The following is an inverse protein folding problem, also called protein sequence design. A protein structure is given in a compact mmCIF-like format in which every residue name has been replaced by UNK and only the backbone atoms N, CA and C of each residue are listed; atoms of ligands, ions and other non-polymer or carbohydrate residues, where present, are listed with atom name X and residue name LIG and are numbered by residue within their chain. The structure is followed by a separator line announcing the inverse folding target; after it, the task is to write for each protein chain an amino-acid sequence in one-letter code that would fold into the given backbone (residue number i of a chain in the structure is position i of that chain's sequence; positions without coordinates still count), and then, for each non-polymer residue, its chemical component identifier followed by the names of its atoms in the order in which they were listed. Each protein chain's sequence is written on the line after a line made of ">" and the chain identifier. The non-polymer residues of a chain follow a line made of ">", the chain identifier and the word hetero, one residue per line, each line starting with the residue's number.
data_IF_512356059400
#
_entry.id   IF_512356059400
#
_cell.length_a   1.000
_cell.length_b   1.000
_cell.length_c   1.000
_cell.angle_alpha   90.00
_cell.angle_beta   90.00
_cell.angle_gamma   90.00
#
_symmetry.space_group_name_H-M   'P 1'
#
loop_
_entity.id
_entity.type
_entity.pdbx_description
1 polymer ?
#
# COMPACT_ATOMS: atom_id res chain seq x y z
N UNK A 1 8.14 -13.51 -1.68
CA UNK A 1 7.30 -13.86 -1.01
C UNK A 1 7.25 -13.83 0.47
N UNK A 2 8.07 -14.60 0.94
CA UNK A 2 8.90 -14.72 2.30
C UNK A 2 9.16 -13.13 3.59
N UNK A 3 9.70 -12.49 2.46
CA UNK A 3 9.82 -10.79 3.04
C UNK A 3 8.32 -10.12 3.25
N UNK A 4 7.61 -10.57 2.42
CA UNK A 4 6.70 -9.71 2.64
C UNK A 4 5.41 -10.40 3.96
N UNK A 5 5.92 -11.84 4.50
CA UNK A 5 5.65 -12.54 5.46
C UNK A 5 6.43 -11.32 6.94
N UNK A 6 7.05 -11.33 6.51
CA UNK A 6 8.26 -11.09 7.78
C UNK A 6 7.81 -9.63 8.16
N UNK A 7 7.29 -8.67 6.82
CA UNK A 7 6.63 -7.22 7.33
C UNK A 7 5.95 -7.42 7.92
N UNK A 8 4.66 -8.05 7.16
CA UNK A 8 3.18 -8.59 8.29
C UNK A 8 3.54 -8.64 9.79
N UNK A 9 4.79 -9.71 9.86
CA UNK A 9 4.73 -9.73 11.49
C UNK A 9 5.02 -8.87 11.73
N UNK A 10 6.42 -8.15 11.68
CA UNK A 10 6.82 -7.14 12.47
C UNK A 10 5.48 -5.56 12.21
N UNK A 11 4.51 -5.85 11.97
CA UNK A 11 3.12 -4.78 11.71
C UNK A 11 2.51 -5.44 12.91
N UNK A 12 2.28 -6.39 13.05
CA UNK A 12 1.65 -7.06 13.96
C UNK A 12 2.45 -7.36 15.14
N UNK A 13 3.40 -7.06 15.14
CA UNK A 13 4.36 -7.16 16.50
C UNK A 13 3.93 -5.41 17.19
N UNK A 14 4.09 -4.62 16.28
CA UNK A 14 4.05 -3.11 16.38
C UNK A 14 2.56 -3.12 16.84
N UNK A 15 1.35 -3.17 16.12
CA UNK A 15 0.02 -2.81 16.80
C UNK A 15 -0.41 -3.63 17.90
N UNK A 16 0.27 -5.27 17.79
CA UNK A 16 -0.06 -5.59 19.34
C UNK A 16 0.84 -5.29 20.56
N UNK A 17 1.64 -4.68 20.72
CA UNK A 17 2.77 -4.58 21.66
C UNK A 17 3.10 -5.52 22.20
N UNK A 18 3.48 -6.67 21.21
CA UNK A 18 4.24 -7.95 21.47
C UNK A 18 5.36 -7.71 20.81
N UNK A 19 6.30 -9.07 21.99
CA UNK A 19 7.44 -8.92 20.72
C UNK A 19 7.69 -10.10 19.85
N UNK A 20 8.45 -10.25 18.88
CA UNK A 20 8.42 -11.08 17.88
C UNK A 20 8.59 -12.87 18.31
N UNK A 21 9.51 -12.93 19.02
CA UNK A 21 9.82 -14.05 19.84
C UNK A 21 8.81 -14.36 20.75
N UNK A 22 8.01 -13.97 21.11
CA UNK A 22 6.85 -14.15 22.12
C UNK A 22 5.70 -15.24 20.73
N UNK A 23 5.52 -13.85 19.94
CA UNK A 23 4.48 -14.99 18.62
C UNK A 23 5.23 -15.83 18.24
N UNK A 24 6.64 -16.26 18.36
CA UNK A 24 7.12 -17.43 17.83
C UNK A 24 6.97 -18.69 19.08
N UNK A 25 7.21 -18.31 20.22
CA UNK A 25 7.53 -18.99 21.35
C UNK A 25 6.23 -19.91 21.55
N UNK A 26 5.89 -20.43 22.40
CA UNK A 26 5.28 -21.54 22.71
C UNK A 26 4.32 -20.56 23.62
N UNK A 27 4.14 -19.43 23.89
CA UNK A 27 3.44 -18.33 25.26
C UNK A 27 1.84 -18.28 24.55
N UNK A 28 0.98 -18.79 25.45
CA UNK A 28 -0.33 -18.59 25.50
C UNK A 28 -1.02 -17.45 26.17
N UNK A 29 -0.58 -15.97 26.27
CA UNK A 29 -1.52 -15.30 26.74
C UNK A 29 -1.68 -14.85 25.87
N UNK A 30 -3.23 -14.08 26.26
CA UNK A 30 -4.57 -13.64 25.16
C UNK A 30 -4.02 -12.98 24.00
N UNK A 31 -3.39 -11.96 24.68
CA UNK A 31 -2.59 -11.01 23.06
C UNK A 31 -1.89 -11.49 22.51
N UNK A 32 -0.68 -12.65 22.88
CA UNK A 32 -0.02 -13.31 21.91
C UNK A 32 -0.78 -14.48 21.08
N UNK A 33 -1.85 -14.79 21.70
CA UNK A 33 -1.99 -15.98 20.89
C UNK A 33 -3.07 -14.99 19.60
N UNK A 34 -3.74 -13.80 20.03
CA UNK A 34 -4.47 -12.99 19.16
C UNK A 34 -3.61 -12.51 18.44
N UNK A 35 -2.95 -11.93 18.10
CA UNK A 35 -1.32 -11.49 17.32
C UNK A 35 -1.49 -12.81 17.01
N UNK A 36 -0.57 -13.92 16.99
CA UNK A 36 -0.20 -15.09 16.25
C UNK A 36 -1.45 -15.18 15.47
N UNK A 37 -2.97 -15.22 15.69
CA UNK A 37 -4.30 -15.49 15.11
C UNK A 37 -4.29 -14.90 13.84
N UNK A 38 -4.41 -13.52 13.94
CA UNK A 38 -4.19 -12.29 12.85
C UNK A 38 -3.10 -12.52 11.74
N UNK A 39 -1.86 -12.54 12.81
CA UNK A 39 -1.00 -13.24 11.36
C UNK A 39 -1.30 -14.30 10.66
N UNK A 40 -1.61 -15.04 11.01
CA UNK A 40 -1.68 -16.34 9.90
C UNK A 40 -3.02 -16.07 9.05
N UNK A 41 -4.11 -15.38 9.25
CA UNK A 41 -5.45 -15.29 8.87
C UNK A 41 -4.92 -13.64 7.72
N UNK A 42 -4.19 -12.98 7.89
CA UNK A 42 -3.59 -11.88 7.01
C UNK A 42 -3.01 -12.58 6.28
N UNK A 43 -2.05 -13.21 6.88
CA UNK A 43 -1.14 -13.58 5.69
C UNK A 43 -1.68 -14.90 4.74
N UNK A 44 -2.41 -15.58 4.91
CA UNK A 44 -3.39 -15.94 4.23
C UNK A 44 -4.45 -15.30 3.00
N UNK A 45 -5.23 -14.32 3.72
CA UNK A 45 -6.13 -13.77 2.77
C UNK A 45 -5.64 -12.69 2.50
N UNK A 46 -4.62 -12.01 2.40
CA UNK A 46 -4.79 -10.77 1.70
C UNK A 46 -3.02 -11.58 0.53
N UNK A 47 -2.00 -11.94 0.88
CA UNK A 47 -1.16 -12.49 1.05
C UNK A 47 -1.09 -14.02 -0.15
N UNK A 48 -1.91 -14.92 0.17
CA UNK A 48 -2.61 -15.95 -0.31
C UNK A 48 -0.97 -16.96 -0.21
N UNK A 49 -0.12 -16.57 1.12
CA UNK A 49 0.52 -17.59 1.69
C UNK A 49 0.47 -18.67 2.11
N UNK A 50 1.69 -19.69 1.29
CA UNK A 50 1.31 -21.19 1.39
C UNK A 50 1.66 -21.27 3.04
N UNK A 51 1.05 -22.55 3.86
CA UNK A 51 1.04 -22.38 4.90
C UNK A 51 2.89 -22.97 5.94
N UNK A 52 3.46 -23.84 4.90
CA UNK A 52 4.77 -23.85 4.75
C UNK A 52 5.51 -22.51 5.11
N UNK A 53 5.88 -21.84 4.48
CA UNK A 53 5.99 -20.34 4.67
C UNK A 53 5.67 -19.69 6.07
N UNK A 54 4.44 -19.82 5.80
CA UNK A 54 3.86 -19.26 7.08
C UNK A 54 4.66 -19.81 8.31
N UNK A 55 4.64 -21.39 8.63
CA UNK A 55 5.31 -22.11 9.86
C UNK A 55 6.83 -21.78 9.71
N UNK A 56 7.38 -21.63 8.50
CA UNK A 56 9.49 -21.23 8.68
C UNK A 56 9.33 -20.28 9.70
N UNK A 57 8.00 -19.27 9.60
CA UNK A 57 8.19 -17.59 10.20
C UNK A 57 7.91 -17.19 11.59
N UNK A 58 6.80 -18.20 11.68
CA UNK A 58 6.26 -18.35 13.41
C UNK A 58 6.03 -20.32 13.44
N UNK A 59 6.71 -20.47 13.78
CA UNK A 59 6.84 -22.05 14.08
C UNK A 59 5.64 -22.49 14.34
N UNK A 60 5.00 -23.47 13.82
CA UNK A 60 3.72 -24.02 14.09
C UNK A 60 3.72 -25.12 12.74
N UNK A 61 2.93 -26.21 13.63
CA UNK A 61 2.43 -26.95 12.85
C UNK A 61 0.96 -27.01 11.92
N UNK A 62 0.78 -26.95 10.66
CA UNK A 62 -0.40 -26.76 9.66
C UNK A 62 -1.78 -27.06 10.73
N UNK A 63 -2.40 -27.52 11.25
CA UNK A 63 -2.98 -27.74 11.96
C UNK A 63 -3.32 -26.50 12.94
N UNK A 64 -2.17 -26.46 13.58
CA UNK A 64 -2.49 -25.11 14.78
C UNK A 64 -2.55 -23.91 13.40
N UNK A 65 -2.07 -23.41 12.29
CA UNK A 65 -2.20 -22.24 11.35
C UNK A 65 -3.71 -22.50 11.47
N UNK A 66 -4.40 -23.70 10.70
CA UNK A 66 -5.47 -23.93 10.41
C UNK A 66 -6.35 -23.14 11.47
N UNK A 67 -6.34 -23.77 12.57
CA UNK A 67 -7.07 -23.57 13.36
C UNK A 67 -7.23 -21.88 13.99
N UNK A 68 -6.17 -21.23 13.99
CA UNK A 68 -6.16 -20.41 14.54
C UNK A 68 -6.42 -19.14 13.10
N UNK A 69 -6.21 -19.61 11.93
CA UNK A 69 -7.38 -18.71 10.74
C UNK A 69 -8.30 -18.89 11.14
N UNK A 70 -9.44 -20.22 11.17
CA UNK A 70 -10.52 -20.34 11.68
C UNK A 70 -11.11 -19.32 12.31
N UNK A 71 -10.31 -19.71 13.52
CA UNK A 71 -10.91 -18.68 15.06
C UNK A 71 -10.58 -17.00 14.88
N UNK A 72 -9.73 -16.87 14.33
CA UNK A 72 -9.79 -15.09 13.65
C UNK A 72 -10.81 -15.03 13.01
N UNK A 73 -11.31 -15.62 11.85
CA UNK A 73 -12.26 -15.38 10.54
C UNK A 73 -13.47 -15.16 11.44
N UNK A 74 -13.68 -15.85 12.41
CA UNK A 74 -15.12 -16.07 13.10
C UNK A 74 -15.27 -14.66 14.10
N UNK A 75 -14.18 -14.77 14.73
CA UNK A 75 -14.24 -13.70 15.84
C UNK A 75 -14.07 -12.00 15.64
N UNK A 76 -13.07 -11.73 14.29
CA UNK A 76 -13.13 -10.53 13.78
C UNK A 76 -13.92 -9.22 13.81
N UNK A 77 -15.13 -9.84 13.41
CA UNK A 77 -16.94 -9.05 12.98
C UNK A 77 -17.76 -9.04 14.49
N UNK A 78 -16.90 -9.55 15.66
CA UNK A 78 -18.18 -10.25 16.73
C UNK A 78 -17.57 -9.38 17.47
N UNK A 79 -16.61 -8.48 17.40
CA UNK A 79 -16.20 -7.28 18.60
C UNK A 79 -15.73 -5.85 17.78
N UNK A 80 -16.36 -4.97 18.34
CA UNK A 80 -16.19 -3.34 17.81
C UNK A 80 -14.62 -3.19 17.84
N UNK A 81 -13.87 -3.32 18.63
CA UNK A 81 -12.31 -3.29 18.90
C UNK A 81 -11.63 -4.04 17.98
N UNK A 82 -11.63 -5.51 17.99
CA UNK A 82 -11.41 -6.62 16.50
C UNK A 82 -11.33 -5.62 15.37
N UNK A 83 -12.76 -5.66 15.16
CA UNK A 83 -13.01 -4.93 13.88
C UNK A 83 -12.26 -3.83 13.49
N UNK A 84 -12.06 -2.58 14.29
CA UNK A 84 -11.21 -1.96 14.16
C UNK A 84 -9.99 -2.26 13.99
N UNK A 85 -9.49 -2.99 14.69
CA UNK A 85 -7.92 -3.42 14.81
C UNK A 85 -7.21 -4.26 13.32
N UNK A 86 -8.84 -5.32 12.82
CA UNK A 86 -8.15 -5.80 11.28
C UNK A 86 -8.41 -4.32 10.45
N UNK A 87 -9.29 -3.52 10.43
CA UNK A 87 -9.06 -2.48 9.35
C UNK A 87 -8.12 -2.02 9.52
N UNK A 88 -7.48 -1.38 10.67
CA UNK A 88 -6.06 -0.43 10.42
C UNK A 88 -5.03 -1.52 10.26
N UNK A 89 -4.72 -2.94 10.62
CA UNK A 89 -3.74 -3.46 10.20
C UNK A 89 -4.03 -3.57 8.75
N UNK A 90 -4.96 -4.12 8.33
CA UNK A 90 -5.14 -4.57 6.68
C UNK A 90 -5.39 -3.41 5.83
N UNK A 91 -5.65 -1.62 6.55
CA UNK A 91 -4.82 -0.74 5.95
C UNK A 91 -3.36 -0.41 5.62
N UNK A 92 -3.16 -0.71 6.75
CA UNK A 92 -1.63 -0.45 6.79
C UNK A 92 -0.17 -1.12 5.90
N UNK A 93 -1.12 -2.40 6.28
CA UNK A 93 -0.74 -3.47 5.07
C UNK A 93 -0.54 -3.94 3.52
N UNK A 94 -1.68 -3.12 3.34
CA UNK A 94 -2.23 -2.81 1.99
C UNK A 94 -0.67 -1.38 1.26
N UNK A 95 -0.64 -0.45 2.59
CA UNK A 95 0.09 0.80 2.21
C UNK A 95 1.64 0.20 2.08
N UNK A 96 2.19 -0.62 3.20
CA UNK A 96 3.57 -1.14 3.80
C UNK A 96 3.68 -2.48 2.60
N UNK A 97 2.99 -3.14 2.31
CA UNK A 97 3.31 -4.32 1.82
C UNK A 97 3.22 -4.98 0.40
N UNK A 98 1.79 -4.72 0.08
CA UNK A 98 1.23 -4.74 -1.06
C UNK A 98 1.72 -3.97 -1.97
N UNK A 99 1.76 -2.68 -1.75
CA UNK A 99 2.43 -1.76 -2.88
C UNK A 99 3.47 -2.52 -3.86
N UNK A 100 3.29 -2.98 -5.48
CA UNK A 100 3.99 -3.04 -6.10
C UNK A 100 4.91 -2.09 -6.06
N UNK A 101 6.09 -2.38 -6.77
CA UNK A 101 7.02 -1.29 -7.13
C UNK A 101 6.09 0.12 -8.01
N UNK A 102 5.43 -0.17 -8.17
CA UNK A 102 4.07 0.72 -9.33
C UNK A 102 3.14 1.43 -8.79
N UNK A 103 3.38 1.51 -7.53
CA UNK A 103 2.41 2.58 -6.96
C UNK A 103 3.00 3.25 -5.27
N UNK A 104 4.06 3.78 -5.75
CA UNK A 104 4.27 5.18 -5.44
C UNK A 104 3.27 5.95 -5.68
N UNK A 105 2.57 6.64 -5.22
CA UNK A 105 1.51 7.79 -5.57
C UNK A 105 2.42 8.55 -6.22
N UNK A 106 2.50 8.83 -7.69
CA UNK A 106 3.47 9.81 -8.33
C UNK A 106 2.53 11.22 -8.18
N UNK A 107 3.58 11.81 -7.42
CA UNK A 107 3.05 13.11 -6.88
C UNK A 107 3.58 13.56 -8.30
N UNK A 108 2.61 14.42 -8.92
CA UNK A 108 2.99 15.53 -9.79
C UNK A 108 4.21 16.62 -9.64
N UNK A 109 5.27 16.78 -10.75
CA UNK A 109 5.99 17.72 -10.67
C UNK A 109 5.46 18.96 -11.15
N UNK A 110 4.38 19.22 -11.67
CA UNK A 110 3.56 20.39 -11.31
C UNK A 110 2.01 20.77 -10.83
N UNK A 111 2.06 22.12 -10.42
CA UNK A 111 0.83 21.82 -9.83
C UNK A 111 -0.15 23.36 -10.82
N UNK A 112 -1.37 23.33 -10.47
CA UNK A 112 -2.60 24.41 -11.07
C UNK A 112 -1.92 25.23 -11.11
N UNK A 113 -1.86 25.96 -12.58
CA UNK A 113 -1.43 27.32 -12.70
C UNK A 113 0.20 27.67 -13.18
N UNK A 114 1.05 26.52 -12.78
CA UNK A 114 2.36 26.21 -13.37
C UNK A 114 2.62 26.71 -14.72
N UNK A 115 3.33 27.74 -15.16
CA UNK A 115 3.67 27.99 -16.87
C UNK A 115 4.90 26.76 -17.04
N UNK A 116 4.17 26.09 -18.37
CA UNK A 116 5.13 25.21 -18.64
C UNK A 116 5.34 25.41 -20.34
N UNK A 117 6.22 24.55 -20.99
CA UNK A 117 6.82 24.51 -21.93
C UNK A 117 7.29 23.65 -22.40
N UNK A 118 7.09 22.97 -23.30
CA UNK A 118 7.61 21.70 -24.69
C UNK A 118 9.13 21.74 -24.80
N UNK A 119 10.14 21.24 -24.32
CA UNK A 119 11.77 21.17 -24.86
C UNK A 119 11.34 20.63 -26.27
N UNK A 120 11.01 19.93 -26.33
CA UNK A 120 10.95 18.83 -27.95
C UNK A 120 9.93 18.73 -28.23
N UNK A 121 10.16 19.05 -29.75
CA UNK A 121 9.21 19.63 -30.56
C UNK A 121 8.30 20.72 -30.80
N UNK A 122 6.89 20.34 -31.31
CA UNK A 122 6.65 21.75 -31.66
C UNK A 122 6.80 22.88 -30.27
N UNK A 123 6.77 23.86 -30.37
CA UNK A 123 6.40 24.91 -29.01
C UNK A 123 5.33 25.22 -28.64
N UNK A 124 5.27 24.81 -27.65
CA UNK A 124 3.84 24.98 -27.03
C UNK A 124 3.96 25.49 -25.35
N UNK A 125 3.49 26.79 -25.08
CA UNK A 125 4.09 28.00 -23.78
C UNK A 125 2.31 27.86 -23.68
N UNK A 126 2.65 26.90 -22.51
CA UNK A 126 1.23 26.90 -21.75
C UNK A 126 0.87 27.33 -20.25
N UNK A 127 -0.60 26.88 -19.77
CA UNK A 127 -0.49 26.97 -18.39
C UNK A 127 -1.57 25.69 -17.77
N UNK A 128 -0.90 24.76 -17.08
CA UNK A 128 -1.59 24.12 -16.29
C UNK A 128 -3.09 24.06 -15.75
N UNK A 129 -4.00 23.59 -16.55
CA UNK A 129 -5.25 23.63 -16.03
C UNK A 129 -5.74 22.11 -15.43
N UNK A 130 -5.42 21.14 -15.00
CA UNK A 130 -5.79 20.11 -14.60
C UNK A 130 -5.07 18.83 -14.79
N UNK A 131 -4.48 18.00 -13.28
CA UNK A 131 -3.45 17.19 -13.26
C UNK A 131 -4.26 15.95 -13.02
N UNK A 132 -4.21 14.82 -13.64
CA UNK A 132 -5.20 13.62 -13.41
C UNK A 132 -4.06 12.45 -13.82
N UNK A 133 -5.13 11.28 -12.95
CA UNK A 133 -3.94 9.87 -13.58
C UNK A 133 -4.79 8.96 -14.04
N UNK A 134 -4.84 8.83 -15.14
CA UNK A 134 -5.36 7.92 -16.30
C UNK A 134 -5.51 6.05 -15.55
N UNK A 135 -6.62 5.49 -16.19
CA UNK A 135 -6.48 4.35 -15.98
C UNK A 135 -5.17 3.31 -15.67
N UNK A 136 -4.37 3.81 -16.12
CA UNK A 136 -3.09 2.83 -16.12
C UNK A 136 -2.27 3.73 -15.37
N UNK A 137 -2.27 4.29 -13.94
CA UNK A 137 -1.54 4.80 -13.14
C UNK A 137 -0.75 6.16 -13.92
N UNK A 138 -0.70 6.56 -14.43
CA UNK A 138 0.37 7.44 -15.50
C UNK A 138 -0.35 8.53 -15.34
N UNK A 139 0.29 9.46 -14.45
CA UNK A 139 -0.29 10.99 -14.87
C UNK A 139 0.04 11.65 -16.38
N UNK A 140 -1.27 12.91 -15.89
CA UNK A 140 -1.76 13.34 -17.26
C UNK A 140 -1.46 14.76 -16.80
N UNK A 141 -0.91 15.93 -17.78
CA UNK A 141 -1.37 17.29 -17.78
C UNK A 141 -2.11 17.82 -18.71
N UNK A 142 -3.49 18.92 -18.50
CA UNK A 142 -4.23 19.16 -19.19
C UNK A 142 -3.51 20.90 -19.09
N UNK A 143 -2.75 21.23 -20.66
CA UNK A 143 -1.93 22.58 -20.61
C UNK A 143 -2.86 23.19 -21.68
N UNK A 144 -3.35 25.16 -21.15
CA UNK A 144 -3.52 25.54 -21.98
C UNK A 144 -2.86 26.28 -22.66
N UNK A 145 -2.86 26.45 -23.96
CA UNK A 145 -1.76 26.98 -24.77
C UNK A 145 -1.89 28.81 -24.75
N UNK A 146 -0.98 29.81 -24.34
CA UNK A 146 -1.15 31.29 -24.01
C UNK A 146 -2.01 32.00 -25.63
N UNK A 147 -1.18 31.55 -26.45
CA UNK A 147 -1.22 32.23 -27.89
C UNK A 147 -3.01 32.15 -28.14
N UNK A 148 -3.58 31.16 -28.19
CA UNK A 148 -5.13 30.70 -28.77
C UNK A 148 -5.91 30.27 -27.96
N UNK A 149 -5.76 29.46 -26.27
CA UNK A 149 -6.10 28.78 -25.78
C UNK A 149 -6.36 27.42 -25.53
N UNK A 150 -5.45 27.13 -27.06
CA UNK A 150 -5.86 25.53 -27.16
C UNK A 150 -5.49 24.98 -25.91
N UNK A 151 -6.27 23.50 -25.67
CA UNK A 151 -6.06 22.89 -24.10
C UNK A 151 -5.32 21.62 -25.41
N UNK A 152 -4.73 20.58 -24.86
CA UNK A 152 -3.65 20.14 -24.83
C UNK A 152 -3.43 18.91 -23.64
N UNK A 153 -3.56 17.62 -23.78
CA UNK A 153 -2.88 16.11 -22.74
C UNK A 153 -1.78 16.29 -22.55
N UNK A 154 -0.36 16.30 -21.99
CA UNK A 154 0.68 15.92 -21.97
C UNK A 154 1.20 14.90 -21.02
N UNK A 155 2.10 13.72 -21.27
CA UNK A 155 2.58 13.20 -20.55
C UNK A 155 4.01 14.05 -19.74
N UNK A 156 3.66 14.04 -18.09
CA UNK A 156 4.76 14.99 -17.60
C UNK A 156 5.99 14.92 -17.59
N UNK A 157 6.76 13.83 -18.37
CA UNK A 157 7.93 13.95 -18.88
C UNK A 157 7.89 14.67 -20.36
N UNK A 158 6.81 15.33 -20.59
CA UNK A 158 6.78 16.20 -21.88
C UNK A 158 6.88 17.57 -22.15
N UNK A 159 6.89 17.87 -20.63
CA UNK A 159 6.64 19.45 -19.97
C UNK A 159 7.90 19.55 -19.44
N UNK A 160 8.15 21.18 -18.75
CA UNK A 160 9.39 21.74 -17.93
C UNK A 160 8.75 22.89 -17.50
N UNK A 161 8.82 23.46 -16.44
CA UNK A 161 8.30 24.59 -15.57
C UNK A 161 8.82 25.72 -16.28
N UNK A 162 8.37 26.59 -16.94
CA UNK A 162 8.92 27.65 -17.36
C UNK A 162 9.33 29.08 -15.99
N UNK A 163 10.53 28.41 -15.54
CA UNK A 163 11.23 29.42 -14.79
C UNK A 163 10.99 30.88 -15.30
N UNK A 164 10.02 31.95 -14.58
CA UNK A 164 10.67 33.45 -15.08
C UNK A 164 11.61 33.66 -13.92
N UNK A 165 12.26 34.16 -14.55
CA UNK A 165 13.49 35.28 -13.74
C UNK A 165 12.81 36.73 -13.57
#
# INVERSE_FOLDING_TARGET
>A
MKQKINQVLDIICREYQVDKQEIQSRARTEDVAKARQSFFYICQKMLKAPLELMAEVVPRDHATILYSINIYDKEKDKNPFHSLMYKSITEIIEDEVMTTPSEKKQESKFRVGDKVYKPKGYKFPGEVRAIFTNTRNEIRIVAEMEDNGMLHIFNEGQLEILNTN
#
